data_IF_570969727860
#
_entry.id   IF_570969727860
#
_cell.length_a   1.000
_cell.length_b   1.000
_cell.length_c   1.000
_cell.angle_alpha   90.00
_cell.angle_beta   90.00
_cell.angle_gamma   90.00
#
_symmetry.space_group_name_H-M   'P 1'
#
loop_
_entity.id
_entity.type
_entity.pdbx_description
1 polymer ?
#
# COMPACT_ATOMS: atom_id res chain seq x y z
N UNK A 1 -9.00 -9.44 11.30
CA UNK A 1 -10.24 -9.27 11.59
C UNK A 1 -11.43 -10.23 10.89
N UNK A 2 -11.94 -11.35 10.55
CA UNK A 2 -12.84 -11.47 9.40
C UNK A 2 -13.35 -10.23 9.28
N UNK A 3 -13.95 -10.29 8.15
CA UNK A 3 -14.66 -9.06 6.86
C UNK A 3 -15.80 -9.60 7.01
N UNK A 4 -16.60 -9.62 8.69
CA UNK A 4 -18.28 -9.99 8.46
C UNK A 4 -19.02 -8.27 7.78
N UNK A 5 -20.21 -8.93 7.29
CA UNK A 5 -21.09 -7.87 6.36
C UNK A 5 -21.69 -6.63 7.33
N UNK A 6 -21.36 -5.49 6.79
CA UNK A 6 -21.77 -3.97 8.35
C UNK A 6 -22.47 -4.43 8.75
N UNK A 7 -22.77 -3.82 10.24
CA UNK A 7 -23.63 -3.92 10.96
C UNK A 7 -25.14 -3.00 10.61
N UNK A 8 -26.06 -2.93 10.38
CA UNK A 8 -27.28 -2.19 10.62
C UNK A 8 -26.82 -0.70 10.81
N UNK A 9 -26.40 -0.79 11.73
CA UNK A 9 -26.16 0.78 12.51
C UNK A 9 -25.34 1.24 11.59
N UNK A 10 -24.38 0.58 10.89
CA UNK A 10 -22.88 1.05 10.09
C UNK A 10 -23.51 1.74 9.02
N UNK A 11 -24.66 0.78 8.21
CA UNK A 11 -25.45 1.40 6.94
C UNK A 11 -26.21 2.76 7.44
N UNK A 12 -26.97 2.07 8.40
CA UNK A 12 -27.82 3.81 8.74
C UNK A 12 -27.56 5.06 8.87
N UNK A 13 -25.83 5.23 9.81
CA UNK A 13 -25.29 6.00 9.55
C UNK A 13 -24.54 6.81 8.71
N UNK A 14 -24.49 5.93 7.46
CA UNK A 14 -24.26 6.04 6.64
C UNK A 14 -25.21 6.72 5.07
N UNK A 15 -26.39 6.46 6.10
CA UNK A 15 -27.43 6.90 5.36
C UNK A 15 -27.93 5.65 3.81
N UNK A 16 -27.97 4.40 4.22
CA UNK A 16 -27.64 3.17 3.02
C UNK A 16 -28.80 2.33 4.23
N UNK A 17 -29.11 2.33 5.22
CA UNK A 17 -30.22 1.53 5.83
C UNK A 17 -30.79 0.98 5.39
N UNK A 18 -31.63 1.09 4.12
CA UNK A 18 -32.16 0.32 3.61
C UNK A 18 -32.20 -0.09 1.67
N UNK A 19 -30.85 -0.14 1.92
CA UNK A 19 -29.97 -0.36 0.41
C UNK A 19 -29.50 -2.08 0.42
N UNK A 20 -29.94 -2.98 -0.52
CA UNK A 20 -29.13 -3.91 -0.80
C UNK A 20 -27.76 -4.19 -0.52
N UNK A 21 -27.29 -5.32 0.03
CA UNK A 21 -26.14 -5.49 0.88
C UNK A 21 -25.16 -6.50 -0.44
N UNK A 22 -24.69 -5.82 -1.43
CA UNK A 22 -23.76 -7.25 -2.40
C UNK A 22 -22.17 -7.04 -2.49
N UNK A 23 -21.71 -7.91 -2.60
CA UNK A 23 -20.49 -8.68 -2.32
C UNK A 23 -19.69 -7.32 -3.31
N UNK A 24 -18.68 -6.51 -2.89
CA UNK A 24 -18.08 -5.25 -3.49
C UNK A 24 -17.11 -6.53 -5.43
N UNK A 25 -17.29 -5.82 -5.77
CA UNK A 25 -16.52 -6.34 -7.28
C UNK A 25 -15.07 -6.53 -6.64
N UNK A 26 -13.60 -7.29 -7.81
CA UNK A 26 -12.67 -7.20 -7.11
C UNK A 26 -12.26 -5.61 -6.95
N UNK A 27 -11.23 -5.99 -5.81
CA UNK A 27 -10.19 -4.60 -5.56
C UNK A 27 -11.17 -3.34 -4.58
N UNK A 28 -11.89 -3.67 -3.85
CA UNK A 28 -12.36 -3.23 -2.73
C UNK A 28 -12.00 -3.70 -1.60
N UNK A 29 -11.20 -4.60 -0.88
CA UNK A 29 -10.41 -5.12 0.51
C UNK A 29 -11.45 -5.66 1.37
N UNK A 30 -12.30 -6.54 0.65
CA UNK A 30 -13.48 -6.79 1.90
C UNK A 30 -14.10 -6.35 2.07
N UNK A 31 -14.65 -5.31 1.02
CA UNK A 31 -15.99 -4.21 1.26
C UNK A 31 -16.97 -4.76 0.86
N UNK A 32 -18.69 -4.23 0.93
CA UNK A 32 -19.76 -4.08 1.09
C UNK A 32 -19.76 -3.04 0.12
N UNK A 33 -20.86 -3.32 -1.25
CA UNK A 33 -21.76 -2.92 -2.27
C UNK A 33 -22.83 -2.52 -1.45
N UNK A 34 -23.63 -0.68 -1.62
CA UNK A 34 -24.79 -0.65 -1.00
C UNK A 34 -24.82 0.37 -2.18
N UNK A 35 -25.65 0.08 -3.34
CA UNK A 35 -25.96 1.33 -4.88
C UNK A 35 -24.69 1.51 -4.99
N UNK A 36 -24.48 3.17 -5.03
CA UNK A 36 -23.08 3.83 -5.44
C UNK A 36 -21.93 3.63 -4.00
N UNK A 37 -21.98 2.84 -3.01
CA UNK A 37 -21.39 3.20 -2.32
C UNK A 37 -20.49 2.20 -1.89
N UNK A 38 -19.37 1.82 -1.39
CA UNK A 38 -18.48 1.04 -0.47
C UNK A 38 -18.41 1.22 1.21
N UNK A 39 -18.92 0.37 1.91
CA UNK A 39 -18.33 0.25 3.07
C UNK A 39 -17.31 -0.52 2.81
N UNK A 40 -15.75 -0.46 3.63
CA UNK A 40 -15.05 -1.46 3.90
C UNK A 40 -14.43 -0.97 5.76
N UNK A 41 -14.46 -2.35 6.18
CA UNK A 41 -13.49 -2.12 7.43
C UNK A 41 -12.28 -1.54 7.26
N UNK A 42 -12.12 -0.58 8.78
CA UNK A 42 -10.72 0.10 8.86
C UNK A 42 -9.64 -0.20 10.09
N UNK A 43 -8.85 -0.92 9.58
CA UNK A 43 -7.88 -1.16 10.33
C UNK A 43 -7.17 -0.07 11.26
N UNK A 44 -7.00 0.68 10.46
CA UNK A 44 -6.13 2.04 10.85
C UNK A 44 -6.77 3.58 11.08
N UNK A 45 -7.88 3.97 11.82
CA UNK A 45 -9.07 4.88 11.94
C UNK A 45 -8.09 6.50 11.40
N UNK A 46 -6.98 6.30 12.02
CA UNK A 46 -5.90 7.79 11.84
C UNK A 46 -5.77 7.70 10.07
N UNK A 47 -5.08 6.73 9.81
CA UNK A 47 -5.00 6.61 8.25
C UNK A 47 -5.70 6.67 7.49
N UNK A 48 -7.04 6.09 7.53
CA UNK A 48 -8.07 5.88 6.93
C UNK A 48 -9.07 7.55 6.88
N UNK A 49 -9.36 8.13 7.97
CA UNK A 49 -9.75 9.51 7.91
C UNK A 49 -8.44 10.40 7.06
N UNK A 50 -7.43 10.49 7.38
CA UNK A 50 -6.48 11.36 6.52
C UNK A 50 -6.90 10.96 5.54
N UNK A 51 -6.53 9.66 4.56
CA UNK A 51 -7.19 9.05 3.00
C UNK A 51 -7.98 9.72 2.72
N UNK A 52 -9.14 9.85 3.07
CA UNK A 52 -10.48 9.92 2.99
C UNK A 52 -10.50 11.80 2.61
N UNK A 53 -10.21 12.18 3.83
CA UNK A 53 -9.71 13.74 3.48
C UNK A 53 -9.14 14.26 2.61
N UNK A 54 -7.77 13.46 2.09
CA UNK A 54 -7.00 13.79 1.07
C UNK A 54 -7.51 13.50 -0.44
N UNK A 55 -8.17 12.54 -0.43
CA UNK A 55 -9.24 12.30 -1.60
C UNK A 55 -10.59 12.97 -1.54
N UNK A 56 -10.97 13.70 -0.43
CA UNK A 56 -11.88 14.94 -1.07
C UNK A 56 -11.75 16.06 -1.90
N UNK A 57 -10.32 16.47 -2.37
CA UNK A 57 -10.09 17.68 -2.81
C UNK A 57 -8.83 17.10 -3.45
N UNK A 58 -8.37 16.33 -3.30
CA UNK A 58 -7.31 16.15 -4.12
C UNK A 58 -7.72 16.10 -5.65
N UNK A 59 -6.99 15.76 -7.01
CA UNK A 59 -7.16 16.19 -7.88
C UNK A 59 -5.82 15.79 -8.22
N UNK A 60 -5.64 14.70 -9.79
CA UNK A 60 -4.61 14.30 -10.42
C UNK A 60 -5.09 13.83 -12.04
N UNK A 61 -4.27 14.45 -12.45
CA UNK A 61 -4.51 14.52 -14.00
C UNK A 61 -4.45 13.05 -14.67
N UNK A 62 -5.36 12.72 -15.36
CA UNK A 62 -5.71 11.47 -16.07
C UNK A 62 -6.41 10.13 -14.60
N UNK A 63 -6.28 10.85 -13.83
CA UNK A 63 -6.54 9.56 -12.71
C UNK A 63 -7.91 9.80 -12.09
N UNK A 64 -8.56 8.78 -11.65
CA UNK A 64 -9.71 8.85 -10.63
C UNK A 64 -9.55 8.68 -9.11
N UNK A 65 -10.01 9.26 -8.64
CA UNK A 65 -10.05 9.09 -7.47
C UNK A 65 -11.29 8.73 -6.50
N UNK A 66 -11.78 7.68 -5.87
CA UNK A 66 -12.80 7.30 -4.91
C UNK A 66 -12.58 8.11 -4.27
N UNK A 67 -14.12 9.02 -3.64
CA UNK A 67 -14.47 9.61 -2.95
C UNK A 67 -15.19 9.70 -1.62
N UNK A 68 -14.40 9.91 -0.16
CA UNK A 68 -15.20 9.68 0.41
C UNK A 68 -16.60 9.87 0.77
N UNK A 69 -17.72 9.04 1.65
CA UNK A 69 -18.76 9.42 1.73
C UNK A 69 -18.78 9.53 3.09
N UNK A 70 -19.23 10.76 3.82
CA UNK A 70 -19.48 11.36 5.25
C UNK A 70 -20.44 10.17 5.55
N UNK A 71 -20.66 9.94 6.94
CA UNK A 71 -21.68 9.53 7.82
C UNK A 71 -22.21 10.70 8.09
N UNK A 72 -23.78 11.07 8.25
CA UNK A 72 -25.02 12.10 8.81
C UNK A 72 -24.30 12.89 10.20
N UNK A 73 -23.33 12.23 11.06
CA UNK A 73 -22.74 13.18 11.88
C UNK A 73 -21.33 13.99 11.56
N UNK A 74 -21.27 13.60 10.00
CA UNK A 74 -19.82 14.40 9.59
C UNK A 74 -18.64 13.35 9.85
N UNK A 75 -18.54 12.21 10.11
CA UNK A 75 -16.83 11.94 9.92
C UNK A 75 -17.21 11.33 8.85
N UNK A 76 -15.77 10.45 8.67
CA UNK A 76 -14.99 9.65 7.78
C UNK A 76 -15.12 8.20 8.11
N UNK A 77 -14.98 7.80 9.66
CA UNK A 77 -14.63 7.01 10.06
C UNK A 77 -15.72 6.49 11.11
N UNK A 78 -16.41 5.57 11.31
CA UNK A 78 -17.33 5.30 11.83
C UNK A 78 -17.44 4.07 12.68
N UNK A 79 -16.91 3.58 13.76
CA UNK A 79 -17.29 2.17 14.59
C UNK A 79 -16.36 1.23 13.56
N UNK A 80 -14.80 1.45 13.14
CA UNK A 80 -14.27 1.20 12.25
C UNK A 80 -14.42 0.56 11.24
N UNK A 81 -15.60 1.61 10.55
CA UNK A 81 -16.05 1.33 9.37
C UNK A 81 -15.60 2.54 8.70
N UNK A 82 -16.15 2.59 7.07
CA UNK A 82 -15.52 3.67 6.09
C UNK A 82 -16.30 3.74 5.21
N UNK A 83 -16.97 4.59 3.94
CA UNK A 83 -17.51 4.41 3.29
C UNK A 83 -17.02 5.10 2.11
N UNK A 84 -16.84 4.83 0.82
CA UNK A 84 -16.44 5.70 -0.86
C UNK A 84 -16.97 5.64 -1.67
N UNK A 85 -17.59 6.34 -2.95
CA UNK A 85 -18.18 5.76 -3.79
C UNK A 85 -17.68 5.10 -4.49
N UNK A 86 -18.26 3.67 -4.81
CA UNK A 86 -18.35 3.24 -6.06
C UNK A 86 -17.84 3.24 -7.41
N UNK A 87 -16.76 2.82 -7.97
CA UNK A 87 -16.36 2.85 -8.77
C UNK A 87 -16.18 1.45 -10.03
N UNK A 88 -16.64 1.68 -10.81
CA UNK A 88 -16.19 0.35 -11.35
C UNK A 88 -15.08 0.05 -11.95
N UNK A 89 -14.51 -1.25 -11.91
CA UNK A 89 -13.18 -1.63 -12.37
C UNK A 89 -13.03 -2.87 -11.65
N UNK A 90 -11.76 -2.85 -12.62
CA UNK A 90 -10.50 -4.41 -11.65
C UNK A 90 -9.51 -4.25 -12.09
N UNK A 91 -8.69 -4.98 -11.20
CA UNK A 91 -6.96 -4.84 -11.37
C UNK A 91 -6.78 -5.50 -12.57
N UNK A 92 -6.00 -4.94 -13.33
CA UNK A 92 -5.37 -5.78 -14.66
C UNK A 92 -3.66 -5.57 -14.59
N UNK A 93 -3.68 -6.36 -15.56
CA UNK A 93 -1.93 -6.39 -15.74
C UNK A 93 -1.69 -5.34 -16.55
N UNK A 94 -1.46 -4.13 -16.24
CA UNK A 94 -1.40 -2.57 -17.33
C UNK A 94 -0.37 -2.31 -15.86
N UNK A 95 0.99 -2.52 -15.84
CA UNK A 95 1.90 -2.40 -15.02
C UNK A 95 2.40 -1.01 -15.23
N UNK A 96 3.30 -0.72 -16.41
CA UNK A 96 3.44 0.42 -17.32
C UNK A 96 2.56 1.86 -16.53
N UNK A 97 0.91 1.41 -16.77
CA UNK A 97 0.07 2.22 -16.75
C UNK A 97 0.23 2.68 -15.72
N UNK A 98 0.39 1.79 -14.28
CA UNK A 98 0.07 1.97 -12.99
C UNK A 98 1.38 2.43 -12.03
N UNK A 99 2.99 2.75 -12.93
CA UNK A 99 3.75 3.03 -12.72
C UNK A 99 3.85 4.67 -13.21
N UNK A 100 3.33 4.88 -14.75
CA UNK A 100 2.74 6.32 -14.97
C UNK A 100 1.75 6.61 -13.89
N UNK A 101 0.64 6.20 -13.79
CA UNK A 101 -0.20 6.62 -12.57
C UNK A 101 0.51 7.12 -11.43
N UNK A 102 1.30 6.48 -10.94
CA UNK A 102 2.33 6.60 -9.60
C UNK A 102 3.06 8.02 -9.63
N UNK A 103 3.49 8.24 -10.79
CA UNK A 103 4.29 9.73 -11.07
C UNK A 103 3.42 10.63 -11.20
N UNK A 104 2.50 10.46 -11.46
CA UNK A 104 1.47 11.52 -11.79
C UNK A 104 0.59 11.76 -9.81
N UNK A 105 0.37 10.55 -9.75
CA UNK A 105 -0.10 10.70 -8.66
C UNK A 105 0.79 11.54 -7.38
N UNK A 106 2.38 11.15 -7.71
CA UNK A 106 2.90 11.77 -6.58
C UNK A 106 3.24 13.11 -6.94
N UNK A 107 3.22 13.59 -8.13
CA UNK A 107 3.43 14.64 -8.47
C UNK A 107 1.97 15.89 -7.26
N UNK A 108 1.13 15.30 -7.60
CA UNK A 108 0.28 15.80 -7.10
C UNK A 108 -0.25 16.05 -5.50
N UNK A 109 0.60 14.99 -4.90
CA UNK A 109 0.83 14.60 -3.68
C UNK A 109 1.88 15.48 -2.59
N UNK A 110 3.10 15.86 -3.85
CA UNK A 110 3.81 16.55 -3.18
C UNK A 110 3.84 17.64 -2.46
N UNK A 111 2.63 18.93 -2.65
CA UNK A 111 2.18 19.85 -1.41
C UNK A 111 1.57 19.25 -0.33
N UNK A 112 1.23 18.15 0.07
CA UNK A 112 0.86 17.70 1.28
C UNK A 112 1.86 17.81 2.41
N UNK A 113 2.04 17.47 3.61
CA UNK A 113 2.26 17.87 4.64
C UNK A 113 2.39 16.58 5.38
N UNK A 114 3.18 16.26 5.58
CA UNK A 114 3.70 14.94 6.83
C UNK A 114 2.75 14.77 7.51
N UNK A 115 1.94 13.41 7.54
CA UNK A 115 0.87 13.36 8.59
C UNK A 115 1.62 12.59 9.38
N UNK A 116 0.81 13.50 10.79
CA UNK A 116 1.59 13.38 12.32
C UNK A 116 1.75 11.60 13.13
N UNK A 117 0.84 11.04 12.05
CA UNK A 117 0.71 9.05 12.34
C UNK A 117 2.03 8.50 11.68
N UNK A 118 2.67 9.11 10.92
CA UNK A 118 3.79 8.69 9.79
C UNK A 118 5.17 8.97 10.77
N UNK A 119 5.12 9.75 11.96
CA UNK A 119 6.17 9.85 12.96
C UNK A 119 6.26 8.87 14.06
N UNK A 120 5.07 8.15 14.33
CA UNK A 120 5.07 7.19 15.30
C UNK A 120 6.32 6.06 15.12
N UNK A 121 6.67 5.85 16.02
CA UNK A 121 7.21 4.48 15.71
C UNK A 121 6.66 3.28 15.93
N UNK A 122 6.63 2.13 15.80
CA UNK A 122 5.47 0.76 16.30
C UNK A 122 5.60 1.08 17.56
N UNK A 123 4.97 0.61 18.44
CA UNK A 123 5.06 0.70 19.91
C UNK A 123 4.45 -0.79 20.52
N UNK A 124 4.64 -1.47 21.95
CA UNK A 124 4.43 -2.72 22.00
C UNK A 124 3.05 -2.80 22.54
N UNK A 125 1.78 -3.62 23.01
CA UNK A 125 1.81 -4.62 22.14
C UNK A 125 1.82 -4.12 20.52
N UNK A 126 2.33 -5.08 19.69
CA UNK A 126 2.66 -5.02 18.37
C UNK A 126 1.15 -5.31 17.67
N UNK A 127 0.55 -4.31 16.83
CA UNK A 127 -0.70 -4.06 16.03
C UNK A 127 -0.37 -4.69 14.51
N UNK A 128 -1.08 -5.40 13.64
CA UNK A 128 -1.07 -5.24 12.47
C UNK A 128 -0.93 -4.62 11.59
N UNK A 129 -1.20 -3.17 11.76
CA UNK A 129 -0.89 -1.68 11.47
C UNK A 129 0.77 -1.31 11.26
N UNK A 130 1.29 -1.95 12.56
CA UNK A 130 2.89 -1.78 12.87
C UNK A 130 3.35 -2.47 11.96
N UNK A 131 3.07 -3.49 11.25
CA UNK A 131 3.96 -4.41 10.78
C UNK A 131 4.31 -3.69 9.30
N UNK A 132 3.42 -2.65 8.75
CA UNK A 132 3.93 -1.58 7.59
C UNK A 132 4.87 -0.81 7.79
N UNK A 133 4.47 -0.01 9.04
CA UNK A 133 5.36 0.93 10.05
C UNK A 133 6.37 0.17 9.98
N UNK A 134 6.77 -0.68 10.38
CA UNK A 134 8.41 -1.21 10.83
C UNK A 134 8.89 -1.93 9.95
N UNK A 135 8.23 -2.55 8.17
CA UNK A 135 8.37 -2.61 6.82
C UNK A 135 9.49 -1.53 6.52
N UNK A 136 8.70 -0.60 6.38
CA UNK A 136 9.35 0.54 5.70
C UNK A 136 10.18 1.18 6.41
N UNK A 137 10.15 0.72 8.04
CA UNK A 137 11.54 1.18 8.46
C UNK A 137 12.77 0.66 8.13
N UNK A 138 12.57 -1.09 8.21
CA UNK A 138 13.39 -1.76 7.59
C UNK A 138 14.17 -1.62 6.36
N UNK A 139 13.34 -0.69 5.55
CA UNK A 139 13.92 -0.60 3.89
C UNK A 139 15.03 0.83 4.05
N UNK A 140 14.80 1.46 4.59
CA UNK A 140 15.35 2.55 5.09
C UNK A 140 16.26 2.79 6.21
N UNK A 141 16.05 1.87 7.70
CA UNK A 141 17.39 2.47 8.67
C UNK A 141 18.86 1.54 8.27
N UNK A 142 19.88 1.91 8.92
CA UNK A 142 20.67 1.45 8.63
C UNK A 142 21.14 -0.15 9.10
N UNK A 143 20.85 -0.26 10.01
CA UNK A 143 20.28 -1.68 10.41
C UNK A 143 18.71 -2.11 10.30
N UNK A 144 18.25 -2.67 9.30
CA UNK A 144 17.09 -3.24 9.04
C UNK A 144 16.72 -4.11 10.50
N UNK A 145 14.94 -3.99 10.36
CA UNK A 145 14.07 -4.89 11.56
C UNK A 145 14.82 -4.01 12.79
N UNK A 146 15.55 -3.30 13.21
CA UNK A 146 16.24 -2.79 14.43
C UNK A 146 14.61 -2.49 15.14
N UNK A 147 14.20 -1.85 14.96
CA UNK A 147 12.89 -1.23 15.42
C UNK A 147 11.99 -2.67 15.84
N UNK A 148 11.70 -3.28 15.07
CA UNK A 148 10.68 -4.72 15.07
C UNK A 148 10.91 -5.41 15.97
N UNK A 149 12.68 -5.77 15.92
CA UNK A 149 13.42 -6.64 17.09
C UNK A 149 13.35 -5.91 18.23
N UNK A 150 13.23 -4.54 18.85
CA UNK A 150 13.10 -4.33 19.74
C UNK A 150 12.04 -4.24 20.60
N UNK A 151 10.90 -4.45 19.95
CA UNK A 151 9.39 -5.22 19.86
C UNK A 151 8.95 -6.69 20.05
N UNK A 152 9.87 -7.34 19.79
CA UNK A 152 9.89 -8.69 20.05
C UNK A 152 8.81 -9.04 18.50
N UNK A 153 8.82 -8.55 17.90
CA UNK A 153 8.19 -8.90 16.58
C UNK A 153 8.50 -9.74 15.32
N UNK A 154 10.32 -10.06 15.83
CA UNK A 154 10.61 -11.67 15.23
C UNK A 154 10.74 -12.73 16.11
N UNK A 155 9.76 -12.60 17.51
CA UNK A 155 9.62 -13.67 17.79
C UNK A 155 8.35 -14.92 17.29
N UNK A 156 8.76 -15.94 16.84
CA UNK A 156 7.57 -16.99 16.46
C UNK A 156 6.92 -16.65 14.71
N UNK A 157 8.34 -16.16 14.32
CA UNK A 157 8.51 -16.26 12.40
C UNK A 157 8.04 -17.39 12.10
N UNK A 158 7.51 -17.38 10.57
CA UNK A 158 7.65 -18.61 10.02
C UNK A 158 8.93 -19.41 9.18
N UNK A 159 9.22 -20.53 9.40
CA UNK A 159 10.31 -20.70 8.39
C UNK A 159 10.86 -19.89 7.42
N UNK A 160 9.67 -19.45 6.28
CA UNK A 160 9.72 -18.60 5.11
C UNK A 160 10.05 -17.04 5.58
N UNK A 161 9.37 -16.84 6.67
CA UNK A 161 9.65 -15.23 7.20
C UNK A 161 11.12 -15.33 7.56
N UNK A 162 11.59 -16.15 8.16
CA UNK A 162 13.38 -16.36 8.57
C UNK A 162 14.66 -15.78 7.50
N UNK A 163 13.52 -16.98 6.10
CA UNK A 163 14.34 -16.93 5.28
C UNK A 163 14.26 -15.45 4.75
N UNK A 164 13.33 -15.01 4.87
CA UNK A 164 13.20 -13.40 4.54
C UNK A 164 14.21 -12.13 4.87
N UNK A 165 14.13 -12.61 6.45
CA UNK A 165 14.98 -11.76 7.62
C UNK A 165 16.41 -12.07 7.18
N UNK A 166 17.06 -13.51 6.59
CA UNK A 166 18.56 -13.64 5.73
C UNK A 166 18.27 -12.62 4.60
N UNK A 167 17.69 -12.84 3.82
CA UNK A 167 17.47 -12.18 2.78
C UNK A 167 17.46 -10.21 2.93
N UNK A 168 16.96 -10.16 3.27
CA UNK A 168 16.80 -8.42 4.03
C UNK A 168 18.50 -8.29 4.40
N UNK A 169 18.70 -9.23 5.56
CA UNK A 169 20.29 -8.95 6.06
C UNK A 169 21.26 -8.79 4.82
N UNK A 170 21.11 -9.52 4.09
CA UNK A 170 22.38 -9.32 2.57
C UNK A 170 22.27 -8.62 1.81
N UNK A 171 20.75 -8.22 1.25
CA UNK A 171 20.46 -7.16 0.36
C UNK A 171 20.60 -5.73 1.31
N UNK A 172 20.49 -5.50 2.48
CA UNK A 172 20.73 -4.49 3.28
C UNK A 172 21.97 -3.85 2.99
N UNK A 173 23.17 -4.81 2.45
CA UNK A 173 24.34 -4.48 2.48
C UNK A 173 24.95 -3.28 1.34
N UNK A 174 23.86 -3.85 0.55
CA UNK A 174 24.00 -3.35 -0.99
C UNK A 174 23.33 -2.01 -1.28
N UNK A 175 22.70 -1.37 -0.27
CA UNK A 175 22.27 0.05 -0.12
C UNK A 175 23.52 1.07 -0.14
N UNK A 176 23.31 1.80 -1.00
CA UNK A 176 23.57 3.21 -1.61
C UNK A 176 23.03 4.57 -0.62
N UNK A 177 23.60 5.65 -0.16
CA UNK A 177 23.25 6.44 0.17
C UNK A 177 22.31 7.42 -1.01
N UNK A 178 21.23 7.95 -0.48
CA UNK A 178 20.33 8.11 -1.65
C UNK A 178 20.02 9.94 -1.33
N UNK A 179 19.87 10.78 -2.28
CA UNK A 179 19.43 12.18 -2.16
C UNK A 179 17.84 12.89 -2.76
N UNK A 180 17.51 11.83 -3.46
CA UNK A 180 16.03 12.33 -3.93
C UNK A 180 15.09 12.68 -2.76
N UNK A 181 14.36 13.96 -2.73
CA UNK A 181 13.67 14.37 -1.13
C UNK A 181 12.68 13.60 -1.20
N UNK A 182 12.39 13.49 0.37
CA UNK A 182 11.17 12.92 1.11
C UNK A 182 9.92 13.11 0.70
N UNK A 183 8.71 12.65 0.35
CA UNK A 183 7.79 13.71 0.05
C UNK A 183 6.39 12.56 0.57
N UNK A 184 5.19 13.14 0.46
CA UNK A 184 3.86 12.33 0.57
C UNK A 184 3.81 11.37 -0.90
N UNK A 185 4.40 9.61 -0.49
CA UNK A 185 3.40 9.14 -1.40
C UNK A 185 2.93 7.80 -1.02
N UNK A 186 2.11 7.38 -2.28
CA UNK A 186 1.45 5.90 -1.84
C UNK A 186 2.13 4.56 -2.00
N UNK A 187 2.33 4.22 -1.04
CA UNK A 187 2.96 2.84 -1.03
C UNK A 187 2.10 1.48 -1.38
N UNK A 188 0.84 1.66 -2.32
CA UNK A 188 0.17 -0.14 -2.35
C UNK A 188 -0.76 0.24 -3.50
N UNK A 189 0.03 0.97 -4.48
CA UNK A 189 -0.62 1.20 -5.74
C UNK A 189 -1.41 -0.33 -6.47
N UNK A 190 -0.59 -1.40 -6.27
CA UNK A 190 -0.90 -3.00 -6.64
C UNK A 190 -1.84 -3.11 -6.64
N UNK A 191 -2.69 -2.58 -5.26
CA UNK A 191 -3.72 -3.38 -4.34
C UNK A 191 -4.86 -2.32 -4.64
N UNK A 192 -4.67 -1.48 -5.12
CA UNK A 192 -5.66 -0.37 -4.90
C UNK A 192 -6.08 0.21 -5.89
N UNK A 193 -5.35 0.07 -7.29
CA UNK A 193 -5.77 0.61 -8.69
C UNK A 193 -6.44 -0.44 -9.58
N UNK A 194 -7.94 0.36 -9.66
CA UNK A 194 -8.64 -0.72 -10.73
C UNK A 194 -9.27 0.11 -12.19
N UNK A 195 -9.45 -0.54 -12.74
CA UNK A 195 -9.15 -0.61 -14.83
C UNK A 195 -10.46 -0.60 -14.57
N UNK A 196 -11.10 0.19 -15.96
CA UNK A 196 -12.30 -0.25 -16.73
C UNK A 196 -12.46 0.48 -18.04
N UNK A 197 -11.90 -0.64 -18.93
CA UNK A 197 -11.92 -0.40 -20.05
C UNK A 197 -10.76 0.72 -20.83
N UNK A 198 -11.20 1.43 -21.35
CA UNK A 198 -10.14 2.82 -22.16
C UNK A 198 -10.46 4.16 -20.76
N UNK A 199 -11.07 4.03 -20.02
CA UNK A 199 -11.54 5.05 -18.82
C UNK A 199 -9.52 5.11 -17.58
N UNK A 200 -9.88 6.56 -17.54
CA UNK A 200 -8.86 6.66 -16.86
C UNK A 200 -8.65 6.06 -15.68
N UNK A 201 -7.52 5.12 -14.75
CA UNK A 201 -7.51 4.53 -13.77
C UNK A 201 -8.26 5.12 -12.43
N UNK A 202 -8.42 4.33 -11.75
CA UNK A 202 -9.14 4.67 -10.41
C UNK A 202 -8.55 4.23 -9.18
N UNK A 203 -8.09 5.38 -8.34
CA UNK A 203 -7.40 4.50 -6.99
C UNK A 203 -8.57 4.87 -6.29
N UNK A 204 -8.60 3.44 -5.08
CA UNK A 204 -9.58 3.24 -4.51
C UNK A 204 -9.13 4.07 -3.11
N UNK A 205 -8.37 4.23 -2.78
CA UNK A 205 -7.56 4.89 -1.66
C UNK A 205 -6.10 5.00 -1.49
N UNK A 206 -5.33 5.58 -0.49
CA UNK A 206 -4.21 6.27 -0.67
C UNK A 206 -3.48 5.73 0.66
N UNK A 207 -2.91 5.10 0.60
CA UNK A 207 -2.02 4.29 1.52
C UNK A 207 -0.28 5.10 2.10
N UNK A 208 -0.34 6.29 2.72
CA UNK A 208 0.65 7.64 2.73
C UNK A 208 2.33 6.46 3.56
N UNK A 209 2.63 7.06 2.76
CA UNK A 209 4.16 6.87 3.41
C UNK A 209 5.17 8.36 3.06
N UNK A 210 6.09 8.13 3.89
CA UNK A 210 6.84 9.83 3.76
C UNK A 210 8.61 9.45 3.15
N UNK A 211 8.46 9.39 1.95
CA UNK A 211 9.72 8.70 0.58
C UNK A 211 9.82 9.52 -0.48
N UNK A 212 10.60 8.79 -1.43
CA UNK A 212 10.96 9.18 -2.50
C UNK A 212 9.88 9.14 -3.61
N UNK A 213 9.45 10.25 -4.05
CA UNK A 213 7.96 9.61 -5.63
C UNK A 213 8.84 8.35 -6.30
N UNK A 214 10.17 8.04 -6.49
CA UNK A 214 9.99 6.87 -7.34
C UNK A 214 10.05 5.68 -6.56
N UNK A 215 10.67 5.67 -5.23
CA UNK A 215 9.98 4.58 -4.41
C UNK A 215 9.06 3.79 -4.64
N UNK A 216 7.94 4.72 -4.22
CA UNK A 216 6.67 4.29 -4.69
C UNK A 216 6.33 3.51 -6.13
N UNK A 217 6.95 3.92 -7.29
CA UNK A 217 6.86 3.64 -8.34
C UNK A 217 7.63 2.32 -8.42
N UNK A 218 8.73 1.86 -7.71
CA UNK A 218 9.51 0.58 -7.02
C UNK A 218 8.82 -0.23 -6.78
N UNK A 219 8.01 0.23 -5.67
CA UNK A 219 7.12 -0.87 -4.80
C UNK A 219 5.85 -1.27 -5.98
N UNK A 220 5.16 -0.39 -6.90
CA UNK A 220 4.68 -1.35 -8.15
C UNK A 220 5.16 -2.19 -8.95
N UNK A 221 6.57 -1.75 -9.31
CA UNK A 221 7.29 -3.28 -10.16
C UNK A 221 7.71 -4.29 -9.57
N UNK A 222 8.02 -3.74 -8.24
CA UNK A 222 8.21 -5.37 -7.33
C UNK A 222 7.31 -5.82 -7.07
N UNK A 223 5.92 -5.42 -6.58
CA UNK A 223 4.65 -6.17 -6.34
C UNK A 223 4.28 -6.40 -8.16
N UNK A 224 4.60 -6.09 -8.84
CA UNK A 224 4.21 -6.78 -10.50
C UNK A 224 5.02 -7.60 -10.53
N UNK A 225 6.23 -7.97 -10.29
CA UNK A 225 7.52 -9.08 -10.60
C UNK A 225 7.20 -10.44 -9.58
N UNK A 226 6.83 -9.71 -8.31
CA UNK A 226 7.05 -10.94 -7.62
C UNK A 226 5.74 -11.35 -7.67
N UNK A 227 4.82 -10.94 -7.91
CA UNK A 227 3.39 -11.62 -7.99
C UNK A 227 2.11 -11.25 -8.28
N UNK A 228 2.43 -10.23 -9.32
CA UNK A 228 1.47 -9.50 -10.43
C UNK A 228 1.72 -10.23 -12.01
N UNK A 229 2.53 -11.15 -11.94
CA UNK A 229 2.56 -11.43 -13.40
C UNK A 229 3.50 -11.11 -14.25
N UNK A 230 4.05 -9.57 -14.21
CA UNK A 230 4.96 -9.21 -15.12
C UNK A 230 5.92 -10.02 -15.44
N UNK A 231 6.85 -9.58 -17.25
CA UNK A 231 7.81 -10.16 -17.32
C UNK A 231 9.33 -9.34 -16.54
N UNK A 232 10.04 -9.99 -16.50
CA UNK A 232 11.39 -9.30 -16.40
C UNK A 232 11.85 -7.88 -16.60
N UNK A 233 11.83 -7.38 -18.09
CA UNK A 233 11.86 -6.01 -18.39
C UNK A 233 11.37 -5.17 -18.46
N UNK A 234 9.92 -5.50 -17.24
CA UNK A 234 9.87 -4.15 -16.77
C UNK A 234 10.44 -3.54 -15.65
N UNK A 235 11.49 -4.24 -14.95
CA UNK A 235 12.68 -3.84 -14.27
C UNK A 235 13.14 -2.73 -15.36
N UNK A 236 13.89 -2.94 -16.01
CA UNK A 236 14.34 -1.97 -16.68
C UNK A 236 13.89 -0.88 -17.16
N UNK A 237 12.35 -0.83 -17.64
CA UNK A 237 11.56 0.19 -18.59
C UNK A 237 11.32 1.38 -17.84
N UNK A 238 12.05 1.68 -16.97
CA UNK A 238 12.02 2.80 -15.96
C UNK A 238 12.87 3.22 -15.50
N UNK A 239 14.54 2.72 -16.05
CA UNK A 239 15.58 3.19 -15.38
C UNK A 239 16.32 4.74 -15.29
N UNK A 240 15.42 5.14 -16.37
CA UNK A 240 15.66 6.64 -16.27
C UNK A 240 15.17 7.61 -14.71
N UNK A 241 14.52 6.66 -14.16
CA UNK A 241 13.91 7.63 -12.76
C UNK A 241 14.73 7.50 -11.66
N UNK A 242 15.30 8.25 -11.11
CA UNK A 242 16.29 9.13 -10.01
C UNK A 242 16.40 7.76 -8.72
N UNK A 243 17.76 7.32 -9.32
CA UNK A 243 18.74 6.63 -8.07
C UNK A 243 17.63 5.17 -8.59
N UNK A 244 16.76 4.69 -9.33
CA UNK A 244 15.85 3.83 -9.82
C UNK A 244 16.64 2.40 -9.14
N UNK A 245 17.62 1.88 -9.25
CA UNK A 245 18.47 0.78 -8.53
C UNK A 245 17.67 0.60 -6.94
N UNK A 246 18.12 1.87 -6.42
CA UNK A 246 18.22 1.96 -5.11
C UNK A 246 16.78 2.41 -4.54
N UNK A 247 15.63 2.54 -5.12
CA UNK A 247 14.41 2.50 -4.73
C UNK A 247 14.05 1.38 -4.91
N UNK A 248 14.58 0.27 -6.16
CA UNK A 248 14.00 -0.53 -6.52
C UNK A 248 14.43 -1.69 -5.12
N UNK A 249 15.54 -1.79 -4.67
CA UNK A 249 16.10 -2.10 -3.60
C UNK A 249 15.35 -2.04 -2.43
N UNK A 250 15.06 -0.68 -2.14
CA UNK A 250 14.34 -0.37 -0.85
C UNK A 250 12.71 -0.71 -0.65
N UNK A 251 12.32 -0.91 -1.93
CA UNK A 251 10.97 -1.54 -1.89
C UNK A 251 11.18 -2.88 -1.82
N UNK A 252 11.95 -3.53 -2.70
CA UNK A 252 11.91 -5.19 -2.31
C UNK A 252 12.22 -5.19 -0.52
N UNK A 253 13.38 -4.64 -0.22
CA UNK A 253 13.52 -4.68 1.52
C UNK A 253 11.81 -4.60 2.43
N UNK A 254 10.95 -3.63 1.99
CA UNK A 254 9.77 -3.19 2.49
C UNK A 254 8.76 -4.15 2.14
N UNK A 255 8.76 -4.96 1.35
CA UNK A 255 8.00 -6.53 0.76
C UNK A 255 8.88 -7.30 1.65
N UNK A 256 9.54 -7.75 1.59
CA UNK A 256 11.22 -9.20 2.28
C UNK A 256 9.72 -8.56 3.82
N UNK A 257 9.91 -7.23 4.42
CA UNK A 257 9.56 -7.06 5.71
C UNK A 257 8.50 -7.48 5.83
N UNK A 258 7.58 -6.88 5.08
CA UNK A 258 6.09 -7.10 5.12
C UNK A 258 5.75 -8.80 5.07
N UNK A 259 6.40 -8.91 4.34
CA UNK A 259 6.57 -10.87 4.05
C UNK A 259 6.83 -11.61 5.48
N UNK A 260 8.23 -11.20 5.94
CA UNK A 260 8.61 -11.52 7.36
C UNK A 260 7.50 -11.57 8.41
N UNK A 261 6.70 -10.22 8.58
CA UNK A 261 6.33 -9.69 9.82
C UNK A 261 4.85 -9.66 9.69
N UNK A 262 4.34 -10.00 8.87
CA UNK A 262 2.43 -9.98 8.70
C UNK A 262 2.17 -11.01 8.71
N UNK A 263 0.79 -11.21 9.36
CA UNK A 263 0.42 -12.96 10.15
C UNK A 263 -0.55 -13.62 8.73
N UNK A 264 -0.53 -12.38 7.97
CA UNK A 264 -1.19 -13.24 6.95
C UNK A 264 -0.77 -13.58 5.68
N UNK A 265 0.58 -13.41 5.63
CA UNK A 265 1.85 -13.63 4.81
C UNK A 265 1.82 -14.95 4.28
N UNK A 266 1.97 -15.43 3.78
CA UNK A 266 2.13 -17.18 2.82
C UNK A 266 2.98 -17.45 2.17
N UNK A 267 3.79 -18.57 2.37
CA UNK A 267 4.96 -19.23 1.47
C UNK A 267 4.74 -19.02 0.25
N UNK A 268 3.79 -19.18 -0.57
CA UNK A 268 4.36 -18.86 -2.21
C UNK A 268 4.30 -17.75 -1.90
N UNK A 269 4.47 -16.66 -1.97
CA UNK A 269 4.83 -15.30 -2.02
C UNK A 269 6.54 -15.28 -1.96
N UNK A 270 6.86 -15.96 -0.98
CA UNK A 270 8.71 -15.90 -1.19
C UNK A 270 9.33 -15.84 -2.37
N UNK A 271 8.92 -17.16 -3.02
CA UNK A 271 9.70 -17.63 -4.73
C UNK A 271 9.35 -16.19 -5.11
N UNK A 272 8.54 -15.54 -5.27
CA UNK A 272 8.41 -14.14 -6.18
C UNK A 272 9.50 -13.46 -5.75
N UNK A 273 9.84 -12.98 -4.38
CA UNK A 273 10.22 -11.96 -3.45
C UNK A 273 11.58 -12.44 -4.22
N UNK A 274 12.29 -13.53 -4.14
CA UNK A 274 13.53 -14.21 -4.59
C UNK A 274 13.67 -13.91 -6.06
N UNK A 275 13.16 -14.39 -6.37
CA UNK A 275 13.34 -13.61 -7.75
C UNK A 275 13.52 -12.37 -8.91
N UNK A 276 12.52 -11.76 -7.69
CA UNK A 276 12.38 -10.44 -8.00
C UNK A 276 14.14 -9.69 -7.33
N UNK A 277 14.76 -10.26 -6.07
CA UNK A 277 16.08 -10.08 -5.67
C UNK A 277 16.97 -9.93 -6.23
N UNK A 278 16.84 -11.05 -7.37
CA UNK A 278 17.97 -11.62 -8.21
C UNK A 278 17.63 -10.33 -9.30
N UNK A 279 17.04 -10.20 -10.14
CA UNK A 279 16.67 -8.84 -10.81
C UNK A 279 17.06 -7.76 -10.11
N UNK A 280 16.86 -7.46 -8.87
CA UNK A 280 17.61 -6.07 -8.41
C UNK A 280 19.05 -6.29 -8.39
N UNK A 281 19.52 -7.63 -7.78
CA UNK A 281 20.79 -7.41 -7.82
C UNK A 281 21.37 -7.00 -8.90
N UNK A 282 21.20 -7.35 -10.32
CA UNK A 282 21.67 -7.48 -11.46
C UNK A 282 21.94 -5.97 -11.60
N UNK A 283 20.72 -4.87 -11.40
CA UNK A 283 20.76 -3.60 -11.55
C UNK A 283 21.56 -2.63 -10.43
N UNK A 284 22.38 -3.23 -9.08
CA UNK A 284 22.74 -2.24 -8.77
C UNK A 284 24.81 -2.16 -8.66
#
# INVERSE_FOLDING_TARGET
>A
MSSGQPPQHICSIFGLGEVELVAPGAGWDGGWRLGDVVLSPVADHARAAWSARARETLAVDAVRLARPVRATDGRYVVSGWRANTYIEGAPEPRYDEVVSLSLRLHAATAQLERPRFLMQPPVAPWADVDVFVAADRAAWETVPLRTARAVGALEDMSGDGKSSVELIGELASLRKPVRSPDQLVHGDLFGTVLFSGSTAPTVTDITPYWRPAVWAAGVAVVDALSWGGADEELIGRWEDLPEWPQMLLRALLFRLAVHALHPRSTPEALPGLIRTAELVRMML
#
